data_IF_475985584105
#
_entry.id   IF_475985584105
#
_cell.length_a   1.000
_cell.length_b   1.000
_cell.length_c   1.000
_cell.angle_alpha   90.00
_cell.angle_beta   90.00
_cell.angle_gamma   90.00
#
_symmetry.space_group_name_H-M   'P 1'
#
loop_
_entity.id
_entity.type
_entity.pdbx_description
1 polymer ?
#
# COMPACT_ATOMS: atom_id res chain seq x y z
N UNK A 1 2.95 25.29 -31.14
CA UNK A 1 2.11 24.14 -30.44
C UNK A 1 3.36 23.00 -29.61
N UNK A 2 2.64 22.27 -28.97
CA UNK A 2 3.56 21.55 -28.17
C UNK A 2 4.00 20.00 -28.61
N UNK A 3 4.92 19.64 -28.75
CA UNK A 3 5.18 18.28 -29.62
C UNK A 3 6.79 18.22 -29.15
N UNK A 4 6.55 16.49 -29.15
CA UNK A 4 7.98 15.44 -29.31
C UNK A 4 8.25 14.77 -30.23
N UNK A 5 8.80 14.09 -30.03
CA UNK A 5 9.55 12.84 -31.03
C UNK A 5 8.90 11.70 -30.77
N UNK A 6 8.50 10.52 -30.92
CA UNK A 6 8.00 9.53 -30.84
C UNK A 6 9.14 8.83 -30.64
N UNK A 7 9.41 8.00 -29.28
CA UNK A 7 10.50 7.08 -29.13
C UNK A 7 12.31 7.24 -29.17
N UNK A 8 13.20 6.86 -29.14
CA UNK A 8 14.37 6.86 -29.29
C UNK A 8 14.72 7.19 -30.59
N UNK A 9 15.45 8.13 -31.15
CA UNK A 9 15.61 8.62 -32.31
C UNK A 9 17.08 8.67 -32.30
N UNK A 10 18.14 8.97 -31.40
CA UNK A 10 19.07 8.61 -31.31
C UNK A 10 19.84 10.10 -30.68
N UNK A 11 20.98 10.32 -30.05
CA UNK A 11 21.39 11.74 -29.93
C UNK A 11 20.53 12.41 -28.63
N UNK A 12 20.66 13.59 -28.67
CA UNK A 12 20.14 14.54 -27.54
C UNK A 12 18.56 14.55 -28.55
N UNK A 13 17.13 14.96 -28.20
CA UNK A 13 15.79 14.91 -28.49
C UNK A 13 15.67 15.81 -27.88
N UNK A 14 14.83 17.33 -28.85
CA UNK A 14 14.17 18.36 -28.75
C UNK A 14 12.83 17.88 -28.18
N UNK A 15 11.82 18.52 -26.91
CA UNK A 15 11.14 18.65 -26.78
C UNK A 15 10.39 20.28 -26.90
N UNK A 16 9.09 20.33 -27.64
CA UNK A 16 8.61 21.78 -27.85
C UNK A 16 7.05 22.14 -27.00
N UNK A 17 8.37 23.00 -26.03
CA UNK A 17 6.84 23.16 -24.60
C UNK A 17 6.83 24.85 -25.22
N UNK A 18 5.73 25.40 -25.60
CA UNK A 18 5.44 26.56 -25.72
C UNK A 18 5.02 27.47 -24.43
N UNK A 19 5.49 28.46 -24.18
CA UNK A 19 5.03 29.04 -23.03
C UNK A 19 3.63 29.31 -22.25
N UNK A 20 3.12 29.60 -23.36
CA UNK A 20 1.12 29.97 -23.21
C UNK A 20 0.68 28.39 -23.83
N UNK A 21 1.07 27.59 -22.92
CA UNK A 21 -0.04 26.28 -23.00
C UNK A 21 0.05 24.94 -23.09
N UNK A 22 1.71 24.52 -22.75
CA UNK A 22 2.52 23.61 -22.93
C UNK A 22 3.22 23.57 -21.23
N UNK A 23 2.85 24.42 -20.35
CA UNK A 23 4.08 24.50 -19.05
C UNK A 23 3.41 24.58 -18.19
N UNK A 24 2.56 23.45 -17.84
CA UNK A 24 1.73 22.81 -16.90
C UNK A 24 2.40 21.67 -16.93
N UNK A 25 2.37 20.97 -15.92
CA UNK A 25 2.90 19.85 -15.27
C UNK A 25 2.55 18.94 -16.29
N UNK A 26 1.40 18.65 -16.37
CA UNK A 26 0.62 16.99 -17.29
C UNK A 26 1.14 17.07 -18.46
N UNK A 27 1.38 18.67 -19.43
CA UNK A 27 1.74 18.58 -20.44
C UNK A 27 3.34 18.80 -20.98
N UNK A 28 3.59 18.94 -20.32
CA UNK A 28 5.57 18.53 -20.00
C UNK A 28 5.38 17.11 -19.71
N UNK A 29 4.58 16.45 -19.21
CA UNK A 29 4.80 14.67 -18.96
C UNK A 29 4.70 14.52 -19.78
N UNK A 30 3.30 14.71 -20.86
CA UNK A 30 2.75 14.21 -21.96
C UNK A 30 3.89 13.92 -23.50
N UNK A 31 4.39 15.74 -23.19
CA UNK A 31 5.50 15.51 -24.28
C UNK A 31 6.91 14.50 -23.92
N UNK A 32 7.25 14.73 -22.67
CA UNK A 32 8.19 13.71 -22.47
C UNK A 32 8.29 12.20 -22.72
N UNK A 33 6.65 11.70 -22.73
CA UNK A 33 6.11 10.48 -22.95
C UNK A 33 6.21 10.03 -24.00
N UNK A 34 6.14 10.93 -24.84
CA UNK A 34 6.15 10.51 -26.29
C UNK A 34 7.54 10.02 -26.77
N UNK A 35 8.71 10.95 -26.37
CA UNK A 35 10.18 11.08 -26.29
C UNK A 35 10.49 9.71 -25.84
N UNK A 36 9.76 8.98 -24.94
CA UNK A 36 9.91 7.95 -24.02
C UNK A 36 9.23 6.89 -24.61
N UNK A 37 8.65 6.84 -26.22
CA UNK A 37 8.05 5.82 -26.90
C UNK A 37 6.50 5.85 -26.19
N UNK A 38 5.57 5.62 -25.88
CA UNK A 38 4.42 6.35 -25.59
C UNK A 38 3.61 7.10 -26.55
N UNK A 39 2.45 6.04 -27.08
CA UNK A 39 1.20 6.52 -28.28
C UNK A 39 0.28 7.06 -27.48
N UNK A 40 -0.19 7.61 -27.80
CA UNK A 40 -1.54 8.14 -27.19
C UNK A 40 -2.24 7.06 -26.94
N UNK A 41 -2.94 6.92 -25.24
CA UNK A 41 -3.72 5.68 -24.84
C UNK A 41 -4.74 5.42 -25.82
N UNK A 42 -5.93 6.59 -26.73
CA UNK A 42 -6.81 6.07 -27.09
C UNK A 42 -6.33 5.71 -28.75
N UNK A 43 -5.24 5.72 -28.93
CA UNK A 43 -4.26 4.53 -30.13
C UNK A 43 -4.33 3.18 -30.10
N UNK A 44 -4.48 2.69 -28.48
CA UNK A 44 -4.54 1.25 -28.54
C UNK A 44 -5.06 -0.08 -29.89
N UNK A 45 -4.43 -0.77 -29.90
CA UNK A 45 -4.61 -2.06 -30.84
C UNK A 45 -5.94 -2.38 -30.34
N UNK A 46 -5.99 -2.67 -28.82
CA UNK A 46 -7.34 -2.85 -28.33
C UNK A 46 -8.32 -2.22 -27.67
N UNK A 47 -7.72 -0.70 -27.67
CA UNK A 47 -8.81 0.03 -27.17
C UNK A 47 -10.84 0.50 -27.74
N UNK A 48 -10.75 -0.74 -28.47
CA UNK A 48 -12.56 -0.67 -28.93
C UNK A 48 -13.47 -1.44 -27.57
N UNK A 49 -12.70 -1.83 -26.96
CA UNK A 49 -12.95 -2.32 -25.46
C UNK A 49 -13.15 -1.82 -24.86
N UNK A 50 -12.45 -0.38 -24.26
CA UNK A 50 -12.43 0.28 -23.61
C UNK A 50 -13.21 1.88 -23.60
N UNK A 51 -12.96 1.94 -25.37
CA UNK A 51 -13.82 3.46 -25.59
C UNK A 51 -14.65 3.21 -26.73
N UNK A 52 -15.27 4.51 -27.26
CA UNK A 52 -15.65 4.19 -28.69
C UNK A 52 -15.93 5.90 -29.09
N UNK A 53 -15.08 5.53 -30.58
CA UNK A 53 -14.74 6.56 -31.07
C UNK A 53 -16.11 6.87 -32.17
N UNK A 54 -16.61 8.20 -31.97
CA UNK A 54 -17.61 8.54 -32.69
C UNK A 54 -17.54 9.93 -33.85
N UNK A 55 -16.94 8.58 -34.80
CA UNK A 55 -16.50 9.47 -35.89
C UNK A 55 -16.97 10.54 -36.52
N UNK A 56 -18.60 10.46 -36.58
CA UNK A 56 -19.28 11.68 -36.86
C UNK A 56 -19.21 13.09 -36.82
N UNK A 57 -18.68 12.46 -35.08
CA UNK A 57 -18.56 14.60 -34.38
C UNK A 57 -17.03 14.69 -34.79
N UNK A 58 -16.34 13.88 -35.20
CA UNK A 58 -14.94 14.32 -35.90
C UNK A 58 -14.85 15.59 -36.67
N UNK A 59 -14.06 16.21 -36.68
CA UNK A 59 -13.44 17.27 -37.34
C UNK A 59 -13.32 16.77 -38.79
N UNK A 60 -13.84 17.09 -40.02
CA UNK A 60 -14.16 16.28 -41.33
C UNK A 60 -11.63 16.87 -41.76
N UNK A 61 -11.18 16.02 -41.87
CA UNK A 61 -9.50 15.64 -41.72
C UNK A 61 -8.59 15.14 -41.10
N UNK A 62 -9.37 15.27 -39.48
CA UNK A 62 -8.69 15.36 -38.20
C UNK A 62 -9.43 13.82 -38.21
N UNK A 63 -9.78 12.44 -38.34
CA UNK A 63 -10.14 11.11 -38.35
C UNK A 63 -8.93 10.74 -37.62
N UNK A 64 -7.53 11.11 -38.69
CA UNK A 64 -6.11 10.06 -38.64
C UNK A 64 -5.76 10.20 -37.19
N UNK A 65 -5.87 11.15 -36.33
CA UNK A 65 -5.50 11.10 -35.23
C UNK A 65 -6.31 9.87 -34.21
N UNK A 66 -6.64 9.41 -34.84
CA UNK A 66 -7.84 8.67 -33.93
C UNK A 66 -7.56 7.25 -34.44
N UNK A 67 -6.60 6.54 -35.02
CA UNK A 67 -5.89 5.66 -35.79
C UNK A 67 -5.63 5.24 -34.51
N UNK A 68 -5.80 3.33 -34.73
CA UNK A 68 -5.46 2.44 -34.32
C UNK A 68 -3.82 2.44 -34.78
N UNK A 69 -2.87 2.08 -33.44
CA UNK A 69 -1.32 1.64 -33.44
C UNK A 69 -1.18 0.08 -33.38
N UNK A 70 -0.24 -0.46 -33.57
CA UNK A 70 -0.45 -1.92 -33.07
C UNK A 70 0.41 -1.45 -31.96
N UNK A 71 0.10 -2.08 -30.57
CA UNK A 71 0.85 -1.86 -29.38
C UNK A 71 0.64 -3.46 -28.54
N UNK A 72 1.61 -3.55 -27.99
CA UNK A 72 1.61 -4.98 -27.04
C UNK A 72 0.90 -4.57 -25.56
N UNK A 73 0.73 -2.98 -25.33
CA UNK A 73 0.64 -2.58 -24.39
C UNK A 73 1.25 -2.88 -22.81
N UNK A 74 2.32 -3.39 -22.93
CA UNK A 74 3.03 -4.21 -22.32
C UNK A 74 2.32 -5.15 -21.16
N UNK A 75 1.38 -5.76 -21.89
CA UNK A 75 0.25 -6.57 -20.91
C UNK A 75 -0.50 -5.75 -19.40
N UNK A 76 -0.03 -4.50 -19.64
CA UNK A 76 -0.73 -3.36 -18.53
C UNK A 76 -2.54 -2.91 -19.04
N UNK A 77 -3.32 -2.82 -18.14
CA UNK A 77 -4.70 -2.43 -18.07
C UNK A 77 -4.92 -1.12 -19.31
N UNK A 78 -6.29 -1.29 -19.48
CA UNK A 78 -6.00 0.35 -20.45
C UNK A 78 -6.82 1.46 -19.05
N UNK A 79 -5.83 2.79 -19.36
CA UNK A 79 -5.60 3.86 -18.61
C UNK A 79 -6.19 5.37 -18.97
N UNK A 80 -7.66 5.25 -18.67
CA UNK A 80 -8.67 6.21 -18.82
C UNK A 80 -7.93 7.82 -18.13
N UNK A 81 -7.36 7.89 -17.33
CA UNK A 81 -6.41 8.58 -16.56
C UNK A 81 -4.83 8.79 -17.12
N UNK A 82 -4.52 7.91 -18.30
CA UNK A 82 -3.29 8.18 -18.66
C UNK A 82 -3.28 10.25 -19.15
N UNK A 83 -1.70 10.25 -18.97
CA UNK A 83 -1.94 11.81 -19.49
C UNK A 83 -1.61 12.08 -20.90
N UNK A 84 -1.61 10.44 -21.20
CA UNK A 84 -1.10 10.43 -23.20
C UNK A 84 -2.38 10.08 -23.35
N UNK A 85 -3.74 9.94 -22.73
CA UNK A 85 -5.34 9.90 -23.11
C UNK A 85 -5.71 11.15 -23.92
N UNK A 86 -6.39 11.36 -24.91
CA UNK A 86 -6.98 12.40 -25.31
C UNK A 86 -8.27 12.57 -24.34
N UNK A 87 -8.90 13.90 -24.78
CA UNK A 87 -9.71 15.06 -23.92
C UNK A 87 -11.57 13.73 -24.66
N UNK A 88 -12.57 14.10 -24.11
CA UNK A 88 -13.63 13.41 -24.90
C UNK A 88 -14.71 14.12 -26.00
N UNK A 89 -13.93 15.74 -25.92
CA UNK A 89 -14.10 16.57 -27.38
C UNK A 89 -13.54 16.90 -28.14
N UNK A 90 -12.14 16.11 -27.76
CA UNK A 90 -10.87 16.55 -28.39
C UNK A 90 -11.30 16.61 -30.28
N UNK A 91 -11.20 17.78 -30.85
CA UNK A 91 -11.24 17.70 -32.48
C UNK A 91 -13.05 17.27 -32.74
N UNK A 92 -13.81 18.13 -31.75
CA UNK A 92 -15.29 17.52 -32.22
C UNK A 92 -15.56 19.03 -33.24
N UNK A 93 -16.01 18.61 -34.20
CA UNK A 93 -17.12 19.36 -35.09
C UNK A 93 -18.48 19.81 -34.17
N UNK A 94 -18.85 19.72 -33.16
CA UNK A 94 -20.19 19.99 -33.06
C UNK A 94 -19.72 20.35 -31.69
N UNK A 95 -19.80 21.62 -31.26
CA UNK A 95 -19.98 21.82 -29.37
C UNK A 95 -21.02 20.79 -28.70
N UNK A 96 -20.28 20.31 -27.55
CA UNK A 96 -20.72 19.76 -26.54
C UNK A 96 -20.77 18.61 -26.76
N UNK A 97 -20.87 17.46 -28.23
CA UNK A 97 -20.65 16.60 -29.09
C UNK A 97 -19.10 15.77 -28.19
N UNK A 98 -19.07 14.53 -27.87
CA UNK A 98 -17.89 14.08 -27.65
C UNK A 98 -17.17 12.93 -28.82
N UNK A 99 -16.06 13.69 -28.93
CA UNK A 99 -15.70 12.44 -30.07
C UNK A 99 -14.89 10.77 -29.69
N UNK A 100 -15.04 10.88 -28.47
CA UNK A 100 -14.80 9.87 -27.26
C UNK A 100 -15.87 9.55 -26.21
N UNK A 101 -16.18 8.52 -26.48
CA UNK A 101 -17.23 8.07 -25.37
C UNK A 101 -16.33 6.65 -24.28
N UNK A 102 -16.30 6.96 -23.21
CA UNK A 102 -15.73 5.30 -22.45
C UNK A 102 -16.91 4.66 -22.32
N UNK A 103 -16.44 3.19 -21.96
CA UNK A 103 -17.37 1.98 -22.28
C UNK A 103 -17.35 0.82 -20.89
N UNK A 104 -17.97 0.45 -19.74
CA UNK A 104 -19.29 0.43 -20.19
C UNK A 104 -19.85 1.95 -19.85
N UNK A 105 -19.07 2.96 -19.45
CA UNK A 105 -19.75 3.83 -18.62
C UNK A 105 -19.29 5.01 -19.09
N UNK A 106 -19.90 5.93 -19.95
CA UNK A 106 -19.69 7.10 -20.61
C UNK A 106 -18.82 8.09 -19.56
N UNK A 107 -19.49 8.06 -18.11
CA UNK A 107 -18.89 9.27 -17.11
C UNK A 107 -17.92 8.59 -16.66
N UNK A 108 -17.00 8.26 -17.21
CA UNK A 108 -15.64 8.04 -16.69
C UNK A 108 -14.89 9.12 -17.32
N UNK A 109 -14.00 9.98 -16.10
CA UNK A 109 -12.94 11.16 -16.87
C UNK A 109 -11.71 10.43 -17.84
N UNK A 110 -12.04 11.25 -18.94
CA UNK A 110 -10.62 11.16 -19.80
C UNK A 110 -10.15 12.75 -19.84
N UNK A 111 -8.88 12.21 -20.31
CA UNK A 111 -8.01 13.67 -20.91
C UNK A 111 -7.30 14.59 -20.09
N UNK A 112 -7.33 14.01 -19.11
CA UNK A 112 -6.71 14.72 -17.43
C UNK A 112 -5.13 15.87 -18.25
N UNK A 113 -4.82 16.48 -17.33
CA UNK A 113 -3.58 17.21 -17.78
C UNK A 113 -2.54 17.72 -16.23
N UNK A 114 -3.23 16.94 -14.87
CA UNK A 114 -2.25 17.20 -13.78
C UNK A 114 -1.40 16.20 -13.42
N UNK A 115 -0.87 15.09 -14.26
CA UNK A 115 0.12 14.66 -14.37
C UNK A 115 0.23 13.10 -15.00
N UNK A 116 1.62 12.32 -14.49
CA UNK A 116 1.50 10.77 -14.84
C UNK A 116 0.28 9.95 -13.91
N UNK A 117 -0.42 9.12 -14.58
CA UNK A 117 -0.94 7.97 -13.77
C UNK A 117 -0.33 7.14 -13.07
N UNK A 118 -0.87 6.50 -12.25
CA UNK A 118 -0.05 5.43 -12.11
C UNK A 118 0.19 4.29 -12.63
N UNK A 119 -0.55 4.18 -13.84
CA UNK A 119 -0.39 3.27 -15.14
C UNK A 119 0.39 3.72 -16.02
N UNK A 120 0.74 5.09 -16.74
CA UNK A 120 1.63 5.83 -16.64
C UNK A 120 3.02 5.12 -15.94
N UNK A 121 3.21 5.46 -14.73
CA UNK A 121 4.47 5.05 -14.05
C UNK A 121 4.62 4.04 -14.35
N UNK A 122 3.70 3.02 -14.42
CA UNK A 122 4.18 1.49 -14.22
C UNK A 122 4.71 1.08 -15.96
N UNK A 123 4.08 1.61 -16.70
CA UNK A 123 4.20 1.79 -18.34
C UNK A 123 5.83 1.78 -17.97
N UNK A 124 6.24 3.06 -17.64
CA UNK A 124 7.72 3.14 -18.10
C UNK A 124 8.63 2.51 -17.40
N UNK A 125 8.47 2.19 -15.94
CA UNK A 125 9.01 1.10 -14.93
C UNK A 125 8.97 -0.02 -16.02
N UNK A 126 7.99 -0.58 -16.78
CA UNK A 126 8.17 -1.81 -17.71
C UNK A 126 8.68 -1.38 -18.96
N UNK A 127 8.80 -0.79 -19.45
CA UNK A 127 9.59 -0.61 -20.47
C UNK A 127 10.64 -0.40 -20.45
N UNK A 128 11.13 0.24 -19.35
CA UNK A 128 12.80 0.58 -19.12
C UNK A 128 13.34 -0.27 -17.98
N UNK A 129 12.35 -1.35 -17.49
CA UNK A 129 12.97 -2.16 -16.44
C UNK A 129 13.51 -1.93 -15.28
N UNK A 130 13.04 -0.41 -14.58
CA UNK A 130 13.14 -0.19 -13.52
C UNK A 130 12.49 -0.76 -12.58
N UNK A 131 13.39 -1.18 -11.48
CA UNK A 131 13.11 -2.17 -10.75
C UNK A 131 14.04 -2.16 -9.09
N UNK A 132 13.93 -0.59 -9.00
CA UNK A 132 14.79 0.06 -8.35
C UNK A 132 14.16 0.73 -6.76
N UNK A 133 13.70 -0.11 -5.97
CA UNK A 133 12.79 -0.65 -4.39
C UNK A 133 13.43 -0.06 -3.23
N UNK A 134 14.15 -0.24 -3.29
CA UNK A 134 15.08 -0.73 -1.60
C UNK A 134 15.84 0.76 -0.97
N UNK A 135 15.41 0.75 0.31
CA UNK A 135 15.56 1.81 0.75
C UNK A 135 15.72 1.50 2.40
N UNK A 136 16.53 2.87 3.08
CA UNK A 136 16.55 2.82 4.43
C UNK A 136 15.44 3.53 4.81
N UNK A 137 14.62 2.66 6.44
CA UNK A 137 13.61 3.93 6.68
C UNK A 137 14.40 4.43 7.80
N UNK A 138 14.80 5.31 8.00
CA UNK A 138 15.41 5.82 9.54
C UNK A 138 13.77 6.64 10.55
N UNK A 139 13.01 7.18 9.99
CA UNK A 139 11.91 7.61 10.31
C UNK A 139 11.58 7.10 11.34
N UNK A 140 10.75 7.62 12.57
CA UNK A 140 10.30 6.64 13.73
C UNK A 140 9.00 6.06 12.90
N UNK A 141 8.32 6.60 12.63
CA UNK A 141 7.00 6.25 11.72
C UNK A 141 7.24 6.40 9.73
N UNK A 142 6.19 5.59 8.94
CA UNK A 142 6.78 5.63 7.65
C UNK A 142 6.08 5.11 7.05
N UNK A 143 5.95 5.27 5.31
CA UNK A 143 5.49 4.04 4.89
C UNK A 143 6.28 3.62 3.42
N UNK A 144 5.85 2.74 2.86
CA UNK A 144 6.33 2.21 1.72
C UNK A 144 5.69 1.28 1.12
N UNK A 145 5.65 0.89 0.12
CA UNK A 145 4.90 0.23 -1.53
C UNK A 145 5.88 -0.76 -2.25
N UNK A 146 5.01 -1.43 -2.37
CA UNK A 146 5.77 -2.13 -4.01
C UNK A 146 6.04 -1.04 -5.08
N UNK A 147 7.03 -1.62 -5.88
CA UNK A 147 6.80 -0.55 -7.23
C UNK A 147 5.05 -0.66 -7.82
N UNK A 148 4.72 0.46 -8.39
CA UNK A 148 3.72 1.19 -9.03
C UNK A 148 2.58 0.60 -8.38
N UNK A 149 2.41 0.64 -6.76
CA UNK A 149 1.07 0.31 -5.96
C UNK A 149 0.31 1.68 -5.93
N UNK A 150 -0.80 1.50 -6.54
CA UNK A 150 -1.51 0.14 -6.75
C UNK A 150 -1.79 -0.26 -8.06
N UNK A 151 -0.82 -0.07 -8.93
CA UNK A 151 -0.65 -0.79 -10.25
C UNK A 151 -0.32 -2.03 -10.34
N UNK A 152 -0.09 -3.01 -10.96
CA UNK A 152 0.95 -4.34 -11.14
C UNK A 152 2.20 -4.08 -10.59
N UNK A 153 3.03 -4.80 -9.42
CA UNK A 153 4.57 -4.45 -9.74
C UNK A 153 4.92 -5.22 -10.45
N UNK A 154 6.30 -4.93 -10.94
CA UNK A 154 7.35 -5.32 -12.12
C UNK A 154 7.44 -7.12 -11.83
N UNK A 155 7.70 -7.68 -12.48
CA UNK A 155 8.14 -8.90 -12.58
C UNK A 155 10.17 -8.62 -11.96
N UNK A 156 10.54 -9.99 -11.74
CA UNK A 156 12.24 -9.81 -11.41
C UNK A 156 12.45 -8.35 -10.40
N UNK A 157 11.52 -8.71 -9.42
CA UNK A 157 11.66 -7.66 -8.58
C UNK A 157 12.72 -8.13 -7.18
N UNK A 158 13.49 -7.07 -6.69
CA UNK A 158 14.17 -7.66 -6.18
C UNK A 158 14.65 -6.35 -4.86
N UNK A 159 13.38 -6.47 -3.71
CA UNK A 159 13.35 -4.76 -3.19
C UNK A 159 13.56 -5.29 -1.35
N UNK A 160 14.07 -4.33 -1.07
CA UNK A 160 14.85 -4.48 0.58
C UNK A 160 14.52 -3.22 0.99
N UNK A 161 13.40 -3.66 2.22
CA UNK A 161 13.43 -1.92 2.98
C UNK A 161 14.13 -2.54 4.53
N UNK A 162 14.90 -1.50 5.26
CA UNK A 162 15.64 -1.83 6.35
C UNK A 162 14.85 -0.39 6.96
N UNK A 163 14.12 -1.33 8.03
CA UNK A 163 13.25 -0.50 8.74
C UNK A 163 14.37 0.14 10.26
N UNK A 164 15.08 1.24 10.48
CA UNK A 164 15.79 1.13 11.78
C UNK A 164 14.87 2.20 12.56
N UNK A 165 15.08 2.41 14.21
CA UNK A 165 14.65 3.17 15.21
C UNK A 165 16.12 3.32 15.95
N UNK A 166 16.02 4.23 16.19
CA UNK A 166 16.90 4.28 17.30
C UNK A 166 16.63 3.51 19.04
N UNK A 167 16.03 2.93 19.69
CA UNK A 167 15.85 2.90 20.78
C UNK A 167 14.30 1.93 20.99
N UNK A 168 13.64 2.15 20.21
CA UNK A 168 12.27 1.02 20.46
C UNK A 168 12.05 0.17 19.50
N UNK A 169 11.28 -0.86 19.46
CA UNK A 169 10.46 -1.39 19.01
C UNK A 169 9.94 -0.91 17.66
N UNK A 170 9.51 -2.03 16.14
CA UNK A 170 8.73 -1.22 15.14
C UNK A 170 7.56 -1.81 15.17
N UNK A 171 6.42 -1.70 15.34
CA UNK A 171 5.02 -2.07 14.60
C UNK A 171 5.09 -1.76 13.08
N UNK A 172 4.90 -2.91 12.43
CA UNK A 172 4.87 -2.76 11.07
C UNK A 172 3.43 -3.29 10.89
N UNK A 173 2.61 -2.97 9.71
CA UNK A 173 1.36 -3.13 9.56
C UNK A 173 1.20 -3.35 8.07
N UNK A 174 0.16 -4.21 7.65
CA UNK A 174 -0.32 -3.84 5.42
C UNK A 174 -2.05 -3.36 5.70
N UNK A 175 -1.82 -2.30 4.90
CA UNK A 175 -3.05 -1.24 4.51
C UNK A 175 -3.83 -2.46 3.21
N UNK A 176 -2.64 -2.46 2.48
CA UNK A 176 -3.29 -3.52 1.07
C UNK A 176 -1.96 -4.87 1.31
N UNK A 177 -2.49 -5.60 0.59
CA UNK A 177 -1.57 -6.82 0.27
C UNK A 177 -2.08 -7.90 -0.79
N UNK A 178 -1.99 -7.96 -1.97
CA UNK A 178 -1.96 -9.13 -3.11
C UNK A 178 -0.98 -9.04 -3.71
N UNK A 179 0.08 -10.32 -3.91
CA UNK A 179 0.78 -11.08 -4.59
C UNK A 179 0.80 -12.26 -5.65
N UNK A 180 0.80 -12.57 -6.26
CA UNK A 180 0.96 -13.89 -7.16
C UNK A 180 0.65 -14.76 -6.07
N UNK A 181 -0.30 -15.91 -6.26
CA UNK A 181 -0.23 -17.06 -5.20
C UNK A 181 0.33 -18.06 -5.62
N UNK A 182 1.19 -18.56 -5.37
CA UNK A 182 2.12 -20.08 -5.50
C UNK A 182 2.03 -21.20 -4.35
N UNK A 183 2.05 -22.38 -4.73
CA UNK A 183 2.60 -23.08 -3.69
C UNK A 183 4.04 -22.61 -2.65
N UNK A 184 3.64 -23.00 -1.24
CA UNK A 184 5.03 -22.18 -0.57
C UNK A 184 5.93 -20.89 -0.90
N UNK A 185 4.60 -19.85 -1.42
CA UNK A 185 4.99 -18.81 -1.99
C UNK A 185 6.50 -18.84 -2.92
N UNK A 186 6.82 -19.68 -3.23
CA UNK A 186 8.15 -20.06 -4.27
C UNK A 186 8.03 -19.10 -5.49
N UNK A 187 6.97 -18.49 -6.01
CA UNK A 187 7.29 -17.29 -7.12
C UNK A 187 7.28 -16.01 -6.54
N UNK A 188 6.02 -15.46 -5.87
CA UNK A 188 6.30 -13.84 -5.66
C UNK A 188 6.09 -14.09 -3.89
N UNK A 189 6.94 -13.51 -3.05
CA UNK A 189 6.64 -13.46 -1.71
C UNK A 189 6.83 -11.87 -1.38
N UNK A 190 6.64 -11.94 -0.22
CA UNK A 190 6.78 -10.97 0.97
C UNK A 190 7.47 -11.62 2.23
N UNK A 191 8.53 -11.56 2.89
CA UNK A 191 9.57 -12.30 4.04
C UNK A 191 10.08 -11.24 4.69
N UNK A 192 9.94 -10.98 5.96
CA UNK A 192 10.36 -10.40 7.14
C UNK A 192 10.99 -11.35 8.37
N UNK A 193 12.39 -10.00 8.22
CA UNK A 193 13.34 -10.65 9.22
C UNK A 193 13.32 -9.57 10.76
N UNK A 194 13.59 -10.15 11.77
CA UNK A 194 13.56 -9.24 13.05
C UNK A 194 15.23 -8.82 13.65
N UNK A 195 15.72 -7.86 12.32
CA UNK A 195 16.39 -7.73 12.47
C UNK A 195 16.90 -6.71 11.29
N UNK A 196 18.28 -6.63 10.64
CA UNK A 196 19.11 -5.67 9.79
C UNK A 196 19.56 -6.27 8.77
N UNK A 197 19.28 -7.87 8.45
CA UNK A 197 20.25 -9.00 7.63
C UNK A 197 19.30 -9.70 7.55
N UNK A 198 18.98 -10.81 6.32
CA UNK A 198 18.81 -11.57 6.19
C UNK A 198 19.05 -12.85 6.40
N UNK A 199 19.84 -12.73 7.54
CA UNK A 199 20.16 -14.14 8.23
C UNK A 199 19.70 -14.04 9.95
N UNK A 200 19.11 -12.64 9.85
CA UNK A 200 18.48 -12.40 11.16
C UNK A 200 17.12 -13.16 11.36
N UNK A 201 16.40 -13.48 13.06
CA UNK A 201 15.48 -14.64 13.12
C UNK A 201 14.04 -14.18 12.34
N UNK A 202 13.69 -14.79 11.92
CA UNK A 202 12.73 -14.54 10.60
C UNK A 202 10.86 -14.43 11.44
N UNK A 203 10.40 -13.20 11.14
CA UNK A 203 8.99 -12.71 11.87
C UNK A 203 8.15 -13.43 10.86
N UNK A 204 7.67 -13.44 10.07
CA UNK A 204 7.10 -14.07 8.46
C UNK A 204 8.16 -14.25 7.50
N UNK A 205 7.53 -15.84 7.52
CA UNK A 205 8.52 -16.44 6.23
C UNK A 205 7.83 -16.15 5.02
N UNK A 206 8.15 -16.74 3.85
CA UNK A 206 7.33 -16.38 2.77
C UNK A 206 5.61 -16.23 2.50
N UNK A 207 5.31 -15.50 2.63
CA UNK A 207 3.79 -15.15 2.15
C UNK A 207 3.43 -14.21 0.98
N UNK A 208 2.35 -14.93 0.21
CA UNK A 208 1.82 -14.40 -0.65
C UNK A 208 0.53 -14.85 -1.19
N UNK A 209 -0.48 -14.10 -2.06
CA UNK A 209 -1.39 -14.15 -2.90
C UNK A 209 -2.42 -12.96 -2.01
N UNK A 210 -3.58 -13.00 -1.58
CA UNK A 210 -4.22 -11.86 -0.86
C UNK A 210 -4.41 -11.74 0.34
N UNK A 211 -4.21 -10.82 1.04
CA UNK A 211 -4.63 -10.60 2.68
C UNK A 211 -5.45 -10.78 2.40
N UNK A 212 -5.96 -10.18 4.41
CA UNK A 212 -4.70 -9.61 5.04
C UNK A 212 -3.79 -10.65 5.50
N UNK A 213 -2.46 -9.23 5.58
CA UNK A 213 -1.78 -10.23 6.73
C UNK A 213 -1.67 -9.41 8.36
N UNK A 214 -0.93 -10.36 9.23
CA UNK A 214 -0.82 -10.18 10.47
C UNK A 214 0.38 -8.49 10.40
N UNK A 215 -0.22 -8.31 11.24
CA UNK A 215 0.60 -6.67 11.98
C UNK A 215 1.79 -7.64 12.62
N UNK A 216 2.92 -6.62 12.60
CA UNK A 216 4.63 -7.56 13.26
C UNK A 216 4.85 -6.84 14.05
N UNK A 217 5.34 -7.15 15.03
CA UNK A 217 6.41 -6.70 16.22
C UNK A 217 7.64 -6.80 16.71
N UNK A 218 8.32 -6.42 15.81
CA UNK A 218 9.78 -6.02 16.23
C UNK A 218 10.26 -6.38 17.77
N UNK A 219 11.43 -7.69 18.02
CA UNK A 219 11.94 -7.66 19.46
C UNK A 219 12.81 -6.36 19.58
N UNK A 220 13.50 -6.06 18.29
CA UNK A 220 14.54 -4.62 18.55
C UNK A 220 13.92 -3.38 17.70
N UNK A 221 15.03 -2.72 17.34
CA UNK A 221 15.04 -1.40 16.55
C UNK A 221 15.53 -1.53 15.43
N UNK A 222 15.62 -2.64 14.47
CA UNK A 222 15.37 -2.80 13.08
C UNK A 222 14.42 -4.23 12.78
N UNK A 223 13.98 -4.21 11.40
CA UNK A 223 13.17 -4.89 10.32
C UNK A 223 13.76 -4.95 8.93
N UNK A 224 13.98 -5.63 8.97
CA UNK A 224 14.18 -5.89 7.24
C UNK A 224 13.01 -6.76 6.55
N UNK A 225 12.40 -5.82 5.62
CA UNK A 225 11.56 -5.97 4.77
C UNK A 225 11.83 -6.59 3.23
N UNK A 226 11.93 -7.81 2.82
CA UNK A 226 12.00 -8.30 1.86
C UNK A 226 10.49 -8.47 0.41
N UNK A 227 10.91 -8.13 -0.34
CA UNK A 227 9.71 -8.87 -1.42
C UNK A 227 10.97 -9.12 -2.50
N UNK A 228 10.39 -10.01 -3.36
CA UNK A 228 11.10 -10.76 -4.37
C UNK A 228 9.45 -11.06 -4.99
N UNK A 229 9.75 -10.96 -6.50
CA UNK A 229 9.23 -11.31 -7.76
C UNK A 229 9.87 -12.68 -8.74
N UNK A 230 9.23 -13.13 -9.28
CA UNK A 230 9.41 -14.29 -10.38
C UNK A 230 9.54 -13.09 -12.08
N UNK A 231 9.54 -14.27 -12.76
CA UNK A 231 9.26 -13.46 -14.33
C UNK A 231 8.51 -13.27 -14.88
N UNK A 232 7.34 -13.51 -14.48
CA UNK A 232 5.79 -13.49 -14.77
C UNK A 232 4.94 -13.25 -13.74
N UNK A 233 3.67 -13.18 -14.24
CA UNK A 233 2.60 -13.14 -13.21
C UNK A 233 2.34 -12.26 -12.53
N UNK A 234 1.84 -10.69 -12.27
CA UNK A 234 1.63 -10.15 -11.01
C UNK A 234 0.41 -9.65 -10.54
N UNK A 235 0.72 -9.02 -9.68
CA UNK A 235 -0.80 -8.38 -8.83
C UNK A 235 -0.48 -7.15 -8.57
N UNK A 236 -1.70 -6.45 -7.67
CA UNK A 236 -1.67 -5.15 -7.18
C UNK A 236 -0.69 -4.84 -6.28
N UNK A 237 0.06 -5.60 -5.90
CA UNK A 237 1.13 -5.86 -4.82
C UNK A 237 0.37 -5.34 -3.43
N UNK A 238 1.55 -4.18 -2.60
CA UNK A 238 1.34 -4.06 -1.10
C UNK A 238 1.85 -2.62 -0.70
N UNK A 239 0.75 -2.27 0.08
CA UNK A 239 1.21 -0.91 1.05
C UNK A 239 1.42 -1.27 2.87
N UNK A 240 2.88 -0.60 2.74
CA UNK A 240 2.81 -1.14 4.63
C UNK A 240 3.22 -0.01 5.11
N UNK A 241 2.76 0.58 6.54
CA UNK A 241 3.29 1.88 7.24
C UNK A 241 3.96 1.04 7.93
N UNK A 242 4.76 1.51 9.09
CA UNK A 242 5.11 1.62 10.32
C UNK A 242 5.20 2.46 11.30
N UNK A 243 5.55 2.36 12.65
CA UNK A 243 5.70 2.58 13.84
C UNK A 243 6.38 2.66 14.67
N UNK A 244 7.41 3.47 15.45
CA UNK A 244 7.86 3.07 16.36
C UNK A 244 6.63 2.41 18.05
N UNK A 245 7.26 1.83 18.61
CA UNK A 245 6.68 1.12 19.81
C UNK A 245 7.44 1.05 21.07
N UNK A 246 6.95 1.52 22.20
CA UNK A 246 7.84 1.44 23.54
C UNK A 246 8.20 -0.03 23.93
N UNK A 247 6.80 -0.99 23.56
CA UNK A 247 7.06 -2.18 24.10
C UNK A 247 5.71 -3.19 23.17
N UNK A 248 5.98 -4.39 23.73
CA UNK A 248 4.74 -4.86 23.01
C UNK A 248 5.46 -6.52 22.11
N UNK A 249 4.49 -7.68 21.54
CA UNK A 249 5.29 -8.49 20.83
C UNK A 249 4.33 -8.95 19.71
N UNK A 250 4.77 -10.33 18.76
CA UNK A 250 3.67 -10.90 18.85
C UNK A 250 3.95 -12.67 18.58
N UNK A 251 2.81 -12.74 19.32
CA UNK A 251 2.15 -14.13 19.56
C UNK A 251 1.88 -14.84 18.69
N UNK A 252 2.57 -16.75 18.63
CA UNK A 252 1.83 -17.51 17.89
C UNK A 252 1.39 -18.69 18.34
N UNK A 253 1.61 -19.31 19.85
CA UNK A 253 1.73 -20.05 20.69
C UNK A 253 -0.30 -20.11 20.55
N UNK A 254 -0.65 -21.33 20.82
CA UNK A 254 -1.74 -21.74 21.12
C UNK A 254 -2.58 -21.07 22.57
N UNK A 255 -1.54 -20.56 23.35
CA UNK A 255 -2.20 -20.40 24.61
C UNK A 255 -0.95 -19.03 25.15
N UNK A 256 -0.73 -18.69 25.67
CA UNK A 256 0.13 -17.53 26.63
C UNK A 256 -0.66 -16.65 27.30
N UNK A 257 -0.39 -15.51 28.31
CA UNK A 257 -0.08 -14.45 28.98
C UNK A 257 0.19 -12.91 28.42
N UNK A 258 -0.52 -11.79 28.44
CA UNK A 258 0.09 -10.62 27.99
C UNK A 258 0.08 -9.88 29.38
N UNK A 259 1.14 -9.49 30.05
CA UNK A 259 1.10 -8.28 30.64
C UNK A 259 1.32 -6.88 30.43
N UNK A 260 0.76 -5.84 31.02
CA UNK A 260 1.58 -4.30 31.27
C UNK A 260 2.70 -4.57 31.77
N UNK A 261 3.75 -3.59 31.15
CA UNK A 261 5.52 -3.56 31.23
C UNK A 261 5.54 -3.63 32.87
N UNK A 262 6.35 -3.98 33.53
CA UNK A 262 6.86 -4.31 34.83
C UNK A 262 5.99 -5.11 35.52
N UNK A 263 4.74 -5.58 35.00
CA UNK A 263 4.01 -6.20 36.11
C UNK A 263 4.90 -7.30 37.07
N UNK A 264 4.00 -7.38 38.40
CA UNK A 264 3.18 -6.54 38.89
C UNK A 264 3.73 -5.14 39.46
N UNK A 265 4.57 -4.76 39.12
CA UNK A 265 4.95 -3.51 39.87
C UNK A 265 4.41 -2.65 38.19
N UNK A 266 4.45 -1.34 38.93
CA UNK A 266 3.71 -0.12 38.35
C UNK A 266 4.00 0.44 36.55
N UNK A 267 3.16 0.22 35.83
CA UNK A 267 3.69 0.31 34.01
C UNK A 267 4.24 2.15 33.94
N UNK A 268 5.43 2.01 33.47
CA UNK A 268 5.89 3.40 33.13
C UNK A 268 4.78 4.28 32.16
N UNK A 269 5.38 5.65 32.42
CA UNK A 269 4.72 6.44 32.00
C UNK A 269 5.39 7.00 30.05
N UNK A 270 4.09 7.10 29.47
CA UNK A 270 4.49 7.77 28.25
C UNK A 270 4.78 6.46 27.31
N UNK A 271 4.19 5.46 27.15
CA UNK A 271 4.73 4.17 26.58
C UNK A 271 3.19 3.74 25.45
N UNK A 272 3.25 3.69 24.43
CA UNK A 272 2.46 3.02 23.34
C UNK A 272 3.10 1.50 23.18
N UNK A 273 2.62 0.43 23.43
CA UNK A 273 2.37 -0.53 23.38
C UNK A 273 0.99 -1.74 22.69
N UNK A 274 2.03 -2.49 21.54
CA UNK A 274 1.36 -2.89 21.28
C UNK A 274 1.71 -5.00 20.85
N UNK A 275 0.81 -5.59 20.90
CA UNK A 275 0.63 -7.28 21.36
C UNK A 275 -0.07 -7.73 20.12
N UNK A 276 0.10 -8.54 18.92
CA UNK A 276 -0.11 -8.82 18.03
C UNK A 276 -0.43 -10.29 18.17
N UNK A 277 -1.71 -11.18 18.35
CA UNK A 277 -1.85 -12.29 18.62
C UNK A 277 -2.31 -13.19 17.40
N UNK A 278 -1.53 -14.28 16.89
CA UNK A 278 -1.87 -14.79 15.30
C UNK A 278 -2.33 -16.28 15.56
N UNK A 279 -3.23 -16.69 15.09
CA UNK A 279 -3.98 -18.09 15.47
C UNK A 279 -3.89 -18.18 13.53
N UNK A 280 -3.95 -19.31 13.34
CA UNK A 280 -4.28 -20.07 12.21
C UNK A 280 -5.65 -19.74 11.39
N UNK A 281 -5.52 -19.60 10.30
CA UNK A 281 -6.79 -19.52 9.63
C UNK A 281 -8.36 -20.41 10.15
N UNK A 282 -9.54 -19.66 10.31
CA UNK A 282 -10.47 -20.66 10.66
C UNK A 282 -10.49 -20.73 12.61
N UNK A 283 -9.29 -20.52 13.15
CA UNK A 283 -9.38 -20.26 14.51
C UNK A 283 -10.07 -18.64 14.92
N UNK A 284 -10.62 -18.78 15.91
CA UNK A 284 -10.98 -17.36 17.14
C UNK A 284 -10.23 -17.16 18.13
N UNK A 285 -9.59 -16.18 18.13
CA UNK A 285 -8.65 -15.93 19.80
C UNK A 285 -9.62 -15.42 21.05
N UNK A 286 -10.02 -16.11 21.73
CA UNK A 286 -10.75 -15.56 23.12
C UNK A 286 -9.49 -14.97 24.45
N UNK A 287 -9.91 -14.14 24.62
CA UNK A 287 -8.99 -13.10 25.69
C UNK A 287 -9.93 -13.21 27.04
N UNK A 288 -9.37 -13.22 28.05
CA UNK A 288 -9.85 -13.17 29.00
C UNK A 288 -8.72 -12.65 30.54
N UNK A 289 -9.13 -11.40 30.80
CA UNK A 289 -8.62 -10.31 31.63
C UNK A 289 -8.69 -11.09 33.09
N UNK A 290 -7.77 -10.83 33.49
CA UNK A 290 -7.37 -11.54 34.77
C UNK A 290 -7.07 -10.95 36.20
N UNK A 291 -6.41 -9.33 35.82
CA UNK A 291 -6.29 -8.49 36.39
C UNK A 291 -6.55 -7.02 35.83
N UNK A 292 -6.34 -5.83 36.24
CA UNK A 292 -6.83 -4.78 35.49
C UNK A 292 -6.81 -3.37 36.67
N UNK A 293 -5.82 -2.41 36.45
CA UNK A 293 -5.62 -1.19 37.19
C UNK A 293 -5.31 -0.44 36.17
N UNK A 294 -5.93 0.44 35.73
CA UNK A 294 -5.35 1.76 35.14
C UNK A 294 -5.79 2.93 35.40
N UNK A 295 -5.32 4.18 35.37
CA UNK A 295 -5.47 5.57 35.80
C UNK A 295 -7.10 5.66 35.57
N UNK A 296 -7.80 6.07 35.93
CA UNK A 296 -9.44 6.33 36.09
C UNK A 296 -9.49 7.64 35.15
N UNK A 297 -10.50 7.66 34.14
CA UNK A 297 -10.71 9.29 33.93
C UNK A 297 -12.34 9.08 32.89
N UNK A 298 -13.33 9.74 32.86
CA UNK A 298 -14.50 9.28 32.25
C UNK A 298 -14.84 8.60 31.00
N UNK A 299 -13.62 8.95 30.06
CA UNK A 299 -13.45 8.32 28.72
C UNK A 299 -12.31 7.56 28.56
N UNK A 300 -11.61 7.41 29.36
CA UNK A 300 -10.03 7.20 29.42
C UNK A 300 -9.18 7.58 28.53
N UNK A 301 -9.16 8.13 28.69
CA UNK A 301 -8.16 9.77 27.72
C UNK A 301 -6.94 9.50 28.24
N UNK A 302 -6.28 9.31 29.49
CA UNK A 302 -4.71 9.21 29.75
C UNK A 302 -4.31 8.00 29.53
N UNK A 303 -4.82 6.95 30.58
CA UNK A 303 -4.31 5.66 30.42
C UNK A 303 -5.38 4.80 29.67
N UNK A 304 -5.00 3.92 29.28
CA UNK A 304 -6.29 3.02 28.58
C UNK A 304 -5.85 1.71 27.43
N UNK A 305 -6.61 0.73 27.46
CA UNK A 305 -6.26 -0.33 26.77
C UNK A 305 -7.80 -0.54 25.94
N UNK A 306 -7.00 -1.00 24.06
CA UNK A 306 -8.24 -1.68 23.10
C UNK A 306 -7.57 -2.65 23.01
N UNK A 307 -8.99 -3.33 22.66
CA UNK A 307 -9.17 -4.78 22.27
C UNK A 307 -9.41 -4.25 21.18
N UNK A 308 -8.79 -4.89 19.60
CA UNK A 308 -8.82 -4.76 18.23
C UNK A 308 -9.56 -6.29 17.61
N UNK A 309 -10.64 -6.45 17.27
CA UNK A 309 -10.91 -7.43 16.39
C UNK A 309 -10.18 -7.32 15.06
N UNK A 310 -8.92 -7.85 15.02
CA UNK A 310 -8.30 -7.95 13.77
C UNK A 310 -6.85 -7.23 13.93
N UNK A 311 -6.11 -7.16 12.91
CA UNK A 311 -3.99 -7.02 13.41
C UNK A 311 -3.88 -5.79 13.05
N UNK A 312 -4.89 -4.72 13.10
CA UNK A 312 -4.84 -3.02 12.48
C UNK A 312 -5.37 -2.28 13.68
N UNK A 313 -4.81 -1.00 14.08
CA UNK A 313 -5.65 -0.22 15.17
C UNK A 313 -6.50 0.23 14.41
N UNK A 314 -7.27 0.28 13.11
CA UNK A 314 -8.02 0.42 12.58
C UNK A 314 -9.30 0.10 12.44
N UNK A 315 -9.06 -1.88 13.06
CA UNK A 315 -10.14 -2.86 12.92
C UNK A 315 -10.82 -2.22 13.93
N UNK A 316 -12.08 -2.88 13.77
CA UNK A 316 -13.14 -2.39 15.32
C UNK A 316 -12.61 -3.11 16.51
N UNK A 317 -12.92 -2.28 17.68
CA UNK A 317 -12.38 -2.58 19.11
C UNK A 317 -13.29 -2.48 19.78
N UNK A 318 -13.02 -2.65 21.41
CA UNK A 318 -13.60 -2.75 22.19
C UNK A 318 -12.77 -1.86 23.44
N UNK A 319 -13.86 -1.33 24.29
CA UNK A 319 -12.95 -0.23 24.97
C UNK A 319 -13.42 1.42 24.32
N UNK A 320 -12.25 2.37 24.86
CA UNK A 320 -11.26 2.26 25.79
C UNK A 320 -11.48 1.78 26.59
N UNK A 321 -10.77 1.18 27.93
CA UNK A 321 -10.94 0.81 29.06
C UNK A 321 -9.53 0.91 29.85
N UNK A 322 -10.26 1.51 31.28
CA UNK A 322 -9.15 2.11 32.04
C UNK A 322 -10.39 1.76 33.59
N UNK A 323 -9.41 2.97 35.00
CA UNK A 323 -10.31 2.50 35.89
C UNK A 323 -9.68 1.49 36.23
N UNK A 324 -10.52 0.37 37.40
CA UNK A 324 -10.53 -0.59 38.15
C UNK A 324 -11.93 -1.39 37.64
N UNK A 325 -12.97 -1.24 36.24
CA UNK A 325 -13.69 -1.75 36.25
C UNK A 325 -13.23 -3.32 35.50
N UNK A 326 -14.55 -4.14 35.56
CA UNK A 326 -14.21 -5.40 35.18
C UNK A 326 -14.83 -5.20 33.57
N UNK A 327 -13.27 -5.79 32.98
CA UNK A 327 -12.88 -5.60 31.54
C UNK A 327 -13.80 -6.96 31.12
N UNK A 328 -14.63 -6.67 29.97
CA UNK A 328 -15.55 -8.41 29.34
C UNK A 328 -14.55 -9.33 28.95
N UNK A 329 -14.80 -10.24 28.60
CA UNK A 329 -14.28 -11.51 28.53
C UNK A 329 -14.79 -11.15 26.41
N UNK A 330 -13.67 -11.63 25.84
CA UNK A 330 -13.65 -10.92 24.49
C UNK A 330 -12.88 -12.35 23.70
N UNK A 331 -13.60 -12.47 22.30
CA UNK A 331 -13.51 -13.71 21.37
C UNK A 331 -13.67 -12.71 20.28
N UNK A 332 -12.59 -13.16 19.42
CA UNK A 332 -12.28 -12.28 17.83
C UNK A 332 -13.51 -12.98 17.08
N UNK A 333 -13.53 -12.35 16.18
CA UNK A 333 -14.11 -12.90 14.86
C UNK A 333 -13.28 -13.70 13.90
N UNK A 334 -11.98 -13.40 13.90
CA UNK A 334 -11.08 -13.72 12.58
C UNK A 334 -9.94 -14.41 13.63
N UNK A 335 -8.74 -14.64 12.92
CA UNK A 335 -7.55 -15.07 13.21
C UNK A 335 -6.60 -14.61 14.31
N UNK A 336 -7.47 -13.14 14.16
CA UNK A 336 -6.27 -11.47 14.62
C UNK A 336 -6.93 -10.81 15.90
N UNK A 337 -5.72 -10.62 16.74
CA UNK A 337 -6.09 -9.79 17.66
C UNK A 337 -4.82 -8.78 17.26
N UNK A 338 -5.53 -7.72 18.10
CA UNK A 338 -4.29 -6.56 18.65
C UNK A 338 -4.79 -6.09 19.67
N UNK A 339 -3.53 -6.16 21.21
CA UNK A 339 -3.93 -5.32 21.85
C UNK A 339 -3.02 -4.47 21.91
N UNK A 340 -3.77 -3.16 21.68
CA UNK A 340 -3.25 -1.98 22.11
C UNK A 340 -3.04 -0.94 23.39
N UNK A 341 -2.23 -0.86 24.15
CA UNK A 341 -2.20 0.27 25.57
C UNK A 341 -1.16 1.59 25.68
N UNK A 342 -2.04 2.48 25.56
CA UNK A 342 -1.48 3.64 26.15
C UNK A 342 -1.13 4.01 27.85
N UNK A 343 -0.13 4.78 28.15
CA UNK A 343 0.37 5.62 29.10
C UNK A 343 0.43 6.98 29.05
N UNK A 344 0.37 7.90 29.55
CA UNK A 344 0.07 9.33 29.30
C UNK A 344 1.76 9.64 30.14
N UNK A 345 1.83 10.88 31.20
CA UNK A 345 3.31 11.72 31.59
C UNK A 345 2.77 11.32 33.16
N UNK A 346 1.63 11.23 33.55
CA UNK A 346 1.09 11.24 35.07
C UNK A 346 0.54 10.00 35.28
N UNK A 347 0.77 9.77 36.89
CA UNK A 347 0.60 8.56 37.65
C UNK A 347 1.13 7.35 36.45
N UNK A 348 0.99 5.93 37.62
CA UNK A 348 1.46 4.70 37.36
C UNK A 348 0.19 3.64 38.57
N UNK A 349 0.15 2.92 37.74
CA UNK A 349 -0.57 1.70 38.41
C UNK A 349 -0.19 0.30 38.33
N UNK A 350 -0.10 -0.66 38.57
CA UNK A 350 -0.09 -2.28 38.25
C UNK A 350 -0.36 -2.44 37.00
N UNK A 351 -1.08 -1.64 36.26
CA UNK A 351 -1.99 -2.43 35.09
C UNK A 351 -2.77 -3.75 34.87
N UNK A 352 -1.85 -4.47 33.84
CA UNK A 352 -2.74 -5.65 33.64
C UNK A 352 -2.40 -6.67 33.33
N UNK A 353 -3.15 -7.91 33.56
CA UNK A 353 -2.33 -9.37 32.93
C UNK A 353 -3.86 -9.88 32.00
N UNK A 354 -4.02 -10.25 31.28
CA UNK A 354 -5.29 -11.32 30.32
C UNK A 354 -4.13 -12.21 29.87
N UNK A 355 -4.91 -13.62 29.32
CA UNK A 355 -4.62 -14.80 28.98
C UNK A 355 -5.19 -15.09 27.81
N UNK A 356 -4.71 -15.56 26.78
CA UNK A 356 -5.42 -15.85 25.50
C UNK A 356 -5.28 -17.12 25.27
N UNK A 357 -5.99 -18.07 24.07
CA UNK A 357 -6.07 -19.04 23.54
C UNK A 357 -7.09 -18.70 22.06
N UNK A 358 -6.37 -20.38 21.52
CA UNK A 358 -7.08 -20.38 20.54
C UNK A 358 -7.19 -21.68 20.04
#
# INVERSE_FOLDING_TARGET
>A
SCWSYFGKIGGRQAVGLVKNGCMDKGAIQHEMNHALGFIHEQARSDRDRFVKIMWEHIVAGEQGNFGKMNSKNLGLPYDYSSVMHYGAYDFSSTPGKPTIVPVPDPSIPIGQREGLSNLDVAKINKLYKCNCCSSVLPKPKGSFSSVNYPSPYPNNSNCLWLIRTRRSKIFLQFEAFDLQRSSDCTSDYIKIYNGNSKSSPVLLDKYCGKGPLPSLVASGSTMLVEFASDESITATGFRASYNRVNCGATFRDSKGVITSPNYPNKYPKNRACFWVIVSPVGYKISLKMLSFELEYSDRCIYDYLLIHDGSRPTSPAVGPYCGTEKVADFTSTGNFVLVEFHSDLVWELPGFVMSYTF
#
